data_IF_595796602210
#
_entry.id   IF_595796602210
#
_cell.length_a   1.000
_cell.length_b   1.000
_cell.length_c   1.000
_cell.angle_alpha   90.00
_cell.angle_beta   90.00
_cell.angle_gamma   90.00
#
_symmetry.space_group_name_H-M   'P 1'
#
loop_
_entity.id
_entity.type
_entity.pdbx_description
1 polymer ?
#
# COMPACT_ATOMS: atom_id res chain seq x y z
N UNK A 1 -64.01 15.53 4.62
CA UNK A 1 -63.12 16.00 4.96
C UNK A 1 -62.46 15.06 6.36
N UNK A 2 -61.52 14.36 6.00
CA UNK A 2 -61.02 13.69 7.03
C UNK A 2 -59.25 13.37 7.02
N UNK A 3 -58.87 15.09 6.44
CA UNK A 3 -57.31 14.97 6.37
C UNK A 3 -56.64 15.13 7.72
N UNK A 4 -55.88 14.17 7.96
CA UNK A 4 -54.65 14.55 8.21
C UNK A 4 -54.40 14.02 9.75
N UNK A 5 -53.61 13.30 10.61
CA UNK A 5 -52.73 13.30 11.36
C UNK A 5 -52.43 13.34 12.29
N UNK A 6 -52.10 11.75 12.17
CA UNK A 6 -51.75 10.96 13.55
C UNK A 6 -50.42 10.39 12.83
N UNK A 7 -49.72 11.18 12.14
CA UNK A 7 -48.30 10.04 12.24
C UNK A 7 -47.54 10.26 13.47
N UNK A 8 -47.79 9.23 14.08
CA UNK A 8 -47.15 8.72 15.41
C UNK A 8 -45.30 8.93 14.63
N UNK A 9 -44.76 9.30 15.37
CA UNK A 9 -42.93 9.63 15.17
C UNK A 9 -42.56 8.11 15.26
N UNK A 10 -42.22 7.86 14.24
CA UNK A 10 -41.67 5.90 13.99
C UNK A 10 -40.67 7.00 14.91
N UNK A 11 -39.18 5.73 16.24
CA UNK A 11 -38.02 5.89 16.24
C UNK A 11 -37.07 5.97 15.05
N UNK A 12 -36.16 6.54 15.37
CA UNK A 12 -35.22 6.65 14.14
C UNK A 12 -34.80 5.42 14.24
N UNK A 13 -34.59 4.79 12.72
CA UNK A 13 -33.96 3.38 12.65
C UNK A 13 -33.05 3.54 12.84
N UNK A 14 -32.59 2.59 13.93
CA UNK A 14 -30.65 2.62 14.37
C UNK A 14 -30.28 2.07 12.83
N UNK A 15 -29.57 3.03 12.78
CA UNK A 15 -28.76 3.29 10.54
C UNK A 15 -28.10 1.55 10.80
N UNK A 16 -28.20 0.72 10.16
CA UNK A 16 -27.62 -0.12 9.86
C UNK A 16 -25.73 0.34 10.01
N UNK A 17 -24.65 -0.46 10.86
CA UNK A 17 -23.72 0.04 10.87
C UNK A 17 -23.41 -0.29 9.93
N UNK A 18 -22.92 0.34 9.07
CA UNK A 18 -22.62 0.71 7.57
C UNK A 18 -21.02 0.37 7.62
N UNK A 19 -20.06 -0.58 6.86
CA UNK A 19 -19.18 -0.95 7.02
C UNK A 19 -17.73 0.10 7.36
N UNK A 20 -18.15 1.50 7.14
CA UNK A 20 -17.19 2.71 7.67
C UNK A 20 -17.08 2.64 9.28
N UNK A 21 -18.26 2.20 9.88
CA UNK A 21 -18.18 2.66 11.22
C UNK A 21 -18.26 1.29 12.03
N UNK A 22 -17.38 0.23 11.36
CA UNK A 22 -17.02 -0.78 11.93
C UNK A 22 -15.33 -0.40 11.45
N UNK A 23 -14.90 -0.06 10.28
CA UNK A 23 -13.53 0.31 9.63
C UNK A 23 -13.27 1.99 10.67
N UNK A 24 -13.97 2.57 11.37
CA UNK A 24 -13.71 3.61 12.01
C UNK A 24 -13.64 3.49 13.39
N UNK A 25 -13.94 2.42 13.66
CA UNK A 25 -13.78 1.28 15.31
C UNK A 25 -12.72 0.56 15.40
N UNK A 26 -12.04 -0.32 14.12
CA UNK A 26 -11.00 -0.50 14.15
C UNK A 26 -9.42 0.43 13.80
N UNK A 27 -10.01 1.67 13.05
CA UNK A 27 -8.70 2.61 12.67
C UNK A 27 -8.70 3.71 14.40
N UNK A 28 -9.72 4.23 14.89
CA UNK A 28 -9.56 4.69 16.18
C UNK A 28 -9.12 3.85 17.02
N UNK A 29 -8.99 2.60 17.25
CA UNK A 29 -8.29 1.26 18.37
C UNK A 29 -6.63 1.29 18.08
N UNK A 30 -6.14 1.54 16.87
CA UNK A 30 -4.93 1.72 16.51
C UNK A 30 -4.45 3.39 16.23
N UNK A 31 -5.12 4.24 16.15
CA UNK A 31 -5.05 5.59 15.94
C UNK A 31 -3.51 6.03 16.51
N UNK A 32 -3.21 5.59 17.68
CA UNK A 32 -1.86 5.79 18.12
C UNK A 32 -0.32 5.17 17.36
N UNK A 33 -0.75 3.96 17.10
CA UNK A 33 -0.26 3.14 16.50
C UNK A 33 -0.08 3.56 15.35
N UNK A 34 -0.95 4.07 14.01
CA UNK A 34 -1.07 4.77 12.82
C UNK A 34 0.37 5.93 12.91
N UNK A 35 -0.16 6.64 13.58
CA UNK A 35 0.38 8.33 13.92
C UNK A 35 2.31 7.74 13.62
N UNK A 36 2.67 6.69 15.25
CA UNK A 36 3.82 6.11 15.15
C UNK A 36 4.72 5.36 14.01
N UNK A 37 4.12 4.68 13.52
CA UNK A 37 4.05 4.02 11.89
C UNK A 37 4.22 4.80 11.16
N UNK A 38 3.94 5.67 10.88
CA UNK A 38 3.90 6.73 9.66
C UNK A 38 5.08 6.85 9.11
N UNK A 39 5.39 8.02 10.17
CA UNK A 39 7.44 8.52 10.38
C UNK A 39 8.38 7.37 10.41
N UNK A 40 7.73 6.31 10.67
CA UNK A 40 8.78 4.92 10.96
C UNK A 40 8.72 4.09 9.44
N UNK A 41 7.65 3.99 8.93
CA UNK A 41 7.26 3.41 7.77
C UNK A 41 8.25 4.06 6.70
N UNK A 42 8.07 5.66 6.41
CA UNK A 42 8.62 6.70 5.67
C UNK A 42 10.36 6.78 5.77
N UNK A 43 10.95 6.70 7.63
CA UNK A 43 12.14 6.10 7.54
C UNK A 43 12.76 5.39 6.72
N UNK A 44 12.14 4.08 7.18
CA UNK A 44 12.50 2.72 6.75
C UNK A 44 12.31 2.55 5.33
N UNK A 45 11.87 3.19 4.67
CA UNK A 45 11.55 2.95 3.42
C UNK A 45 12.78 3.74 2.24
N UNK A 46 13.14 5.24 3.18
CA UNK A 46 14.30 5.80 2.53
C UNK A 46 15.26 5.27 3.16
N UNK A 47 15.69 5.00 3.91
CA UNK A 47 16.96 4.09 4.72
C UNK A 47 17.07 2.40 4.33
N UNK A 48 16.23 1.91 3.67
CA UNK A 48 16.35 0.75 2.44
C UNK A 48 16.43 1.42 1.07
N UNK A 49 16.23 2.64 0.54
CA UNK A 49 16.73 2.23 -0.13
C UNK A 49 18.10 2.54 -0.99
N UNK A 50 19.26 3.03 -0.60
CA UNK A 50 20.26 2.43 -0.65
C UNK A 50 20.70 1.11 -0.63
N UNK A 51 20.23 0.26 0.22
CA UNK A 51 20.58 -0.92 0.05
C UNK A 51 20.03 -1.81 -1.19
N UNK A 52 18.46 -1.32 -1.40
CA UNK A 52 17.92 -2.04 -2.67
C UNK A 52 19.11 -1.82 -3.80
N UNK A 53 19.13 -0.51 -3.91
CA UNK A 53 20.00 -0.18 -4.79
C UNK A 53 21.38 -1.26 -4.67
N UNK A 54 21.95 -1.05 -3.89
CA UNK A 54 23.17 -2.13 -3.86
C UNK A 54 22.71 -3.50 -4.30
N UNK A 55 22.03 -4.08 -3.35
CA UNK A 55 21.20 -5.91 -3.88
C UNK A 55 20.88 -5.54 -5.35
N UNK A 56 20.60 -4.63 -5.63
CA UNK A 56 20.03 -5.14 -7.36
C UNK A 56 21.28 -4.80 -8.09
N UNK A 57 22.11 -3.96 -7.53
CA UNK A 57 23.65 -3.95 -8.43
C UNK A 57 24.65 -5.36 -7.96
N UNK A 58 24.47 -5.92 -6.28
CA UNK A 58 25.59 -7.12 -6.36
C UNK A 58 24.93 -8.32 -7.31
N UNK A 59 23.54 -8.45 -7.72
CA UNK A 59 23.10 -9.13 -8.36
C UNK A 59 23.37 -9.18 -10.48
N UNK A 60 23.92 -7.81 -10.63
CA UNK A 60 24.06 -7.40 -11.91
C UNK A 60 25.77 -7.45 -12.49
N UNK A 61 26.13 -8.20 -13.35
CA UNK A 61 27.38 -7.91 -13.64
C UNK A 61 27.91 -6.56 -14.36
N UNK A 62 29.00 -6.23 -14.03
CA UNK A 62 30.05 -4.96 -14.94
C UNK A 62 30.33 -5.27 -16.16
N UNK A 63 29.27 -5.00 -16.89
CA UNK A 63 29.49 -4.87 -18.86
C UNK A 63 30.82 -3.68 -19.12
N UNK A 64 30.87 -3.90 -20.10
CA UNK A 64 31.90 -2.89 -20.65
C UNK A 64 30.93 -2.37 -21.55
N UNK A 65 30.36 -1.87 -21.35
CA UNK A 65 29.08 -0.76 -22.23
C UNK A 65 28.33 0.23 -21.74
N UNK A 66 27.91 0.79 -22.06
CA UNK A 66 26.67 1.65 -21.75
C UNK A 66 25.35 1.09 -21.33
N UNK A 67 24.82 0.96 -20.55
CA UNK A 67 25.38 1.25 -19.21
C UNK A 67 26.07 0.30 -18.70
N UNK A 68 26.59 0.31 -17.35
CA UNK A 68 27.94 -0.12 -17.11
C UNK A 68 27.53 -1.36 -16.39
N UNK A 69 26.00 -1.80 -16.04
CA UNK A 69 25.38 -2.76 -15.60
C UNK A 69 24.46 -3.49 -16.42
N UNK A 70 24.17 -4.99 -16.17
CA UNK A 70 23.88 -5.84 -17.02
C UNK A 70 22.02 -5.55 -15.99
N UNK A 71 21.52 -5.59 -17.56
CA UNK A 71 19.56 -5.55 -17.06
C UNK A 71 19.30 -6.68 -16.18
N UNK A 72 18.50 -6.84 -14.92
CA UNK A 72 18.07 -7.90 -14.59
C UNK A 72 17.23 -8.28 -15.35
N UNK A 73 16.15 -7.48 -15.07
CA UNK A 73 14.64 -7.48 -15.66
C UNK A 73 14.53 -7.01 -17.23
N UNK A 74 13.96 -7.27 -18.17
CA UNK A 74 13.97 -6.88 -18.92
C UNK A 74 12.48 -7.23 -20.01
N UNK A 75 11.61 -6.52 -20.46
CA UNK A 75 10.31 -7.14 -21.08
C UNK A 75 10.31 -6.73 -22.28
N UNK A 76 10.32 -8.11 -23.28
CA UNK A 76 10.67 -7.82 -24.86
C UNK A 76 9.38 -9.10 -25.06
N UNK A 77 8.41 -8.82 -26.15
CA UNK A 77 7.80 -9.59 -26.44
C UNK A 77 6.86 -9.98 -25.68
N UNK A 78 6.22 -9.09 -24.82
CA UNK A 78 5.01 -9.47 -23.81
C UNK A 78 5.88 -11.10 -23.09
N UNK A 79 7.05 -11.10 -23.16
CA UNK A 79 7.74 -11.80 -22.14
C UNK A 79 8.65 -11.19 -21.14
N UNK A 80 8.45 -11.60 -19.80
CA UNK A 80 9.60 -11.38 -18.97
C UNK A 80 10.78 -12.10 -19.00
N UNK A 81 11.85 -11.78 -19.00
CA UNK A 81 13.34 -12.24 -18.98
C UNK A 81 14.04 -11.61 -17.27
N UNK A 82 13.97 -12.49 -16.74
CA UNK A 82 14.85 -12.01 -15.61
C UNK A 82 16.32 -12.92 -15.38
N UNK A 83 17.09 -12.18 -15.65
CA UNK A 83 18.60 -12.69 -15.44
C UNK A 83 19.26 -12.85 -13.53
N UNK A 84 19.75 -13.77 -13.18
CA UNK A 84 20.30 -14.02 -11.89
C UNK A 84 21.60 -13.94 -11.97
N UNK A 85 22.18 -13.08 -11.37
CA UNK A 85 23.73 -13.73 -10.95
C UNK A 85 23.88 -14.37 -9.45
N UNK A 86 24.73 -15.40 -9.48
CA UNK A 86 24.45 -16.07 -8.04
C UNK A 86 26.26 -16.55 -8.16
N UNK A 87 27.20 -16.48 -8.62
CA UNK A 87 28.22 -16.49 -9.00
C UNK A 87 29.44 -16.37 -7.82
#
# INVERSE_FOLDING_TARGET
>A
MSLLSERTPEPPAKTPATLKALFHRLLMAHGRKLVIALPYLWLTLLFMLPFLIVFKISLAELALAVPPYTELMSWVDGKLNIALNFA
#
